data_IF_544241564056
#
_entry.id   IF_544241564056
#
_cell.length_a   1.000
_cell.length_b   1.000
_cell.length_c   1.000
_cell.angle_alpha   90.00
_cell.angle_beta   90.00
_cell.angle_gamma   90.00
#
_symmetry.space_group_name_H-M   'P 1'
#
loop_
_entity.id
_entity.type
_entity.pdbx_description
1 polymer ?
#
# COMPACT_ATOMS: atom_id res chain seq x y z
N UNK A 1 11.55 15.38 19.33
CA UNK A 1 11.59 14.37 18.24
C UNK A 1 11.27 14.43 17.70
N UNK A 2 11.19 14.94 16.10
CA UNK A 2 9.92 15.51 15.12
C UNK A 2 9.86 14.27 14.53
N UNK A 3 9.02 13.85 14.83
CA UNK A 3 8.56 12.27 13.63
C UNK A 3 8.32 13.07 12.46
N UNK A 4 8.98 13.91 11.45
CA UNK A 4 9.07 13.89 9.81
C UNK A 4 8.51 12.62 9.64
N UNK A 5 7.79 13.32 8.88
CA UNK A 5 6.91 12.18 8.10
C UNK A 5 7.94 12.08 6.92
N UNK A 6 8.90 11.59 7.43
CA UNK A 6 10.30 11.05 6.60
C UNK A 6 9.45 9.21 6.06
N UNK A 7 8.73 9.41 5.41
CA UNK A 7 8.36 8.23 4.57
C UNK A 7 9.67 7.11 4.34
N UNK A 8 9.40 5.65 5.92
CA UNK A 8 10.20 4.63 5.81
C UNK A 8 11.35 5.09 5.00
N UNK A 9 12.70 5.55 5.67
CA UNK A 9 13.60 5.34 5.29
C UNK A 9 14.26 4.40 3.94
N UNK A 10 13.76 4.29 2.98
CA UNK A 10 13.42 3.09 1.92
C UNK A 10 14.05 4.28 0.81
N UNK A 11 15.58 4.57 0.60
CA UNK A 11 16.00 4.94 -0.17
C UNK A 11 15.85 5.05 -1.50
N UNK A 12 15.47 5.89 -2.32
CA UNK A 12 16.24 5.97 -3.65
C UNK A 12 16.25 4.31 -4.39
N UNK A 13 15.16 3.55 -4.51
CA UNK A 13 15.16 1.96 -4.96
C UNK A 13 15.15 2.17 -6.19
N UNK A 14 15.60 1.12 -6.65
CA UNK A 14 15.38 0.32 -7.82
C UNK A 14 14.92 -0.55 -7.51
N UNK A 15 13.18 -0.63 -8.71
CA UNK A 15 12.98 -1.99 -8.83
C UNK A 15 13.21 -2.84 -10.02
N UNK A 16 13.41 -4.04 -9.85
CA UNK A 16 13.44 -5.24 -10.63
C UNK A 16 11.77 -5.47 -11.41
N UNK A 17 11.26 -4.73 -12.30
CA UNK A 17 10.54 -5.69 -12.86
C UNK A 17 10.78 -5.76 -14.38
N UNK A 18 10.33 -7.69 -14.36
CA UNK A 18 10.77 -8.11 -16.20
C UNK A 18 12.07 -7.70 -16.25
N UNK A 19 12.88 -7.99 -15.35
CA UNK A 19 14.91 -7.84 -15.49
C UNK A 19 15.25 -6.51 -15.67
N UNK A 20 14.33 -5.41 -15.60
CA UNK A 20 14.60 -4.48 -15.90
C UNK A 20 14.30 -3.45 -14.54
N UNK A 21 15.56 -2.10 -14.33
CA UNK A 21 15.82 -1.39 -13.18
C UNK A 21 14.57 -0.11 -13.53
N UNK A 22 13.83 -0.07 -12.60
CA UNK A 22 12.46 0.71 -12.52
C UNK A 22 12.87 2.29 -11.44
N UNK A 23 12.93 3.71 -11.44
CA UNK A 23 12.81 4.30 -10.24
C UNK A 23 11.85 3.97 -9.71
N UNK A 24 11.87 4.16 -8.41
CA UNK A 24 10.69 3.74 -6.98
C UNK A 24 10.33 5.38 -6.90
N UNK A 25 11.50 6.53 -6.71
CA UNK A 25 11.00 7.73 -6.28
C UNK A 25 11.46 8.67 -7.18
N UNK A 26 10.56 9.54 -7.86
CA UNK A 26 10.89 10.83 -8.74
C UNK A 26 9.74 12.25 -8.67
N UNK A 27 10.43 12.80 -7.67
CA UNK A 27 9.49 14.38 -7.62
C UNK A 27 10.04 15.20 -7.07
N UNK A 28 9.78 16.30 -8.04
CA UNK A 28 9.73 17.70 -7.28
C UNK A 28 8.92 18.90 -6.61
N UNK A 29 9.28 18.94 -5.59
CA UNK A 29 8.01 19.75 -4.90
C UNK A 29 8.57 21.03 -3.63
N UNK A 30 7.69 21.50 -3.11
CA UNK A 30 7.39 22.80 -2.26
C UNK A 30 7.17 22.26 -1.16
N UNK A 31 8.22 22.69 0.31
CA UNK A 31 7.41 22.80 1.40
C UNK A 31 7.45 24.10 2.31
N UNK A 32 6.11 24.30 2.65
CA UNK A 32 5.90 25.57 3.87
C UNK A 32 5.58 24.95 4.94
N UNK A 33 5.77 25.57 6.03
CA UNK A 33 6.32 24.90 7.81
C UNK A 33 4.65 25.11 8.03
N UNK A 34 3.82 26.36 6.99
CA UNK A 34 2.00 26.44 7.40
C UNK A 34 1.15 25.50 6.96
N UNK A 35 1.76 25.77 5.29
CA UNK A 35 0.69 25.53 4.44
C UNK A 35 1.15 24.10 3.92
N UNK A 36 1.68 22.79 4.46
CA UNK A 36 2.09 22.13 4.41
C UNK A 36 3.25 21.64 3.11
N UNK A 37 3.11 20.32 2.16
CA UNK A 37 3.86 20.08 1.30
C UNK A 37 3.04 19.87 -0.56
N UNK A 38 3.82 20.07 -1.32
CA UNK A 38 2.87 19.70 -2.54
C UNK A 38 4.33 19.51 -3.63
N UNK A 39 4.10 18.15 -4.12
CA UNK A 39 4.99 17.86 -5.43
C UNK A 39 4.31 17.09 -5.90
N UNK A 40 4.76 16.71 -7.11
CA UNK A 40 4.56 15.90 -8.30
C UNK A 40 5.79 15.43 -8.78
N UNK A 41 5.26 14.11 -9.82
CA UNK A 41 5.95 12.60 -10.27
C UNK A 41 5.80 11.52 -9.70
N UNK A 42 6.95 10.65 -9.38
CA UNK A 42 6.54 9.46 -8.78
C UNK A 42 6.73 9.23 -7.24
N UNK A 43 5.67 8.64 -7.05
CA UNK A 43 5.20 8.48 -5.59
C UNK A 43 4.31 7.88 -4.88
N UNK A 44 4.45 7.34 -3.48
CA UNK A 44 2.88 6.62 -3.05
C UNK A 44 1.62 7.44 -3.13
N UNK A 45 0.65 7.25 -3.77
CA UNK A 45 -0.70 7.76 -3.36
C UNK A 45 -1.08 7.55 -2.44
N UNK A 46 -2.43 8.79 -2.79
CA UNK A 46 -2.98 9.56 -0.98
C UNK A 46 -3.44 7.99 0.27
N UNK A 47 -3.99 6.82 -0.78
CA UNK A 47 -4.49 5.60 -0.15
C UNK A 47 -3.34 5.33 0.91
N UNK A 48 -2.09 5.18 0.71
CA UNK A 48 -1.14 4.66 1.72
C UNK A 48 -1.15 5.09 2.59
N UNK A 49 -1.20 6.43 3.00
CA UNK A 49 -1.28 7.19 4.47
C UNK A 49 -1.75 6.41 5.27
N UNK A 50 -2.65 5.74 5.22
CA UNK A 50 -3.72 5.27 6.66
C UNK A 50 -3.68 4.00 6.59
N UNK A 51 -2.82 3.02 5.70
CA UNK A 51 -2.42 1.58 5.79
C UNK A 51 -1.66 0.81 7.12
N UNK A 52 -2.08 0.19 8.00
CA UNK A 52 -1.51 0.01 9.19
C UNK A 52 -0.47 -1.03 8.69
N UNK A 53 -0.82 -2.01 7.99
CA UNK A 53 0.04 -3.07 6.85
C UNK A 53 1.51 -2.39 6.78
N UNK A 54 1.01 -2.01 5.69
CA UNK A 54 2.41 -1.45 5.30
C UNK A 54 3.29 -0.19 5.89
N UNK A 55 3.00 -0.49 7.80
CA UNK A 55 3.67 0.63 8.29
C UNK A 55 4.44 -0.35 9.16
N UNK A 56 4.20 -1.85 8.66
CA UNK A 56 5.49 -2.96 9.29
C UNK A 56 6.71 -2.83 8.48
N UNK A 57 7.51 -3.13 9.43
CA UNK A 57 9.01 -3.40 8.75
C UNK A 57 8.60 -4.62 8.19
N UNK A 58 9.25 -4.56 6.63
CA UNK A 58 8.83 -5.80 5.31
C UNK A 58 8.10 -7.03 5.57
N UNK A 59 6.89 -7.26 5.65
CA UNK A 59 6.68 -8.42 5.02
C UNK A 59 6.62 -8.28 3.18
N UNK A 60 7.38 -9.75 3.06
CA UNK A 60 7.94 -10.31 1.35
C UNK A 60 6.69 -10.53 0.88
N UNK A 61 5.45 -10.23 1.53
CA UNK A 61 3.89 -10.63 0.95
C UNK A 61 2.86 -9.44 1.35
N UNK A 62 3.26 -8.34 0.98
CA UNK A 62 2.75 -7.07 1.61
C UNK A 62 1.27 -6.92 0.53
N UNK A 63 0.83 -8.29 0.03
CA UNK A 63 -0.14 -7.43 -0.54
C UNK A 63 -1.38 -7.38 0.70
N UNK A 64 -2.35 -6.03 0.21
CA UNK A 64 -3.11 -5.51 1.05
C UNK A 64 -4.51 -5.13 0.53
N UNK A 65 -5.33 -4.80 1.60
CA UNK A 65 -6.79 -4.70 1.28
C UNK A 65 -6.60 -3.04 0.73
N UNK A 66 -7.14 -3.31 -0.31
CA UNK A 66 -6.43 -1.93 -1.46
C UNK A 66 -7.22 -1.84 -2.70
N UNK A 67 -7.46 -0.49 -2.89
CA UNK A 67 -7.60 -0.61 -4.25
C UNK A 67 -6.43 0.15 -5.54
N UNK A 68 -6.21 0.54 -6.44
CA UNK A 68 -5.82 0.70 -7.31
C UNK A 68 -4.69 2.02 -6.77
N UNK A 69 -5.06 2.88 -6.06
CA UNK A 69 -4.02 4.19 -5.49
C UNK A 69 -3.73 3.46 -4.40
N UNK A 70 -3.27 2.55 -3.97
CA UNK A 70 -2.30 2.15 -2.71
C UNK A 70 -0.84 2.23 -2.78
N UNK A 71 -0.61 2.18 -4.41
CA UNK A 71 0.91 1.53 -4.96
C UNK A 71 1.23 3.06 -5.00
N UNK A 72 2.46 2.84 -5.99
CA UNK A 72 3.36 3.93 -6.46
C UNK A 72 2.85 4.65 -7.55
N UNK A 73 2.49 5.64 -7.76
CA UNK A 73 2.12 6.05 -9.50
C UNK A 73 2.86 6.83 -9.40
N UNK A 74 3.01 7.34 -11.13
CA UNK A 74 3.85 8.21 -11.72
C UNK A 74 2.58 9.54 -12.02
N UNK A 75 3.35 10.38 -12.64
CA UNK A 75 2.61 11.52 -13.04
C UNK A 75 1.57 12.68 -11.84
N UNK A 76 1.61 11.55 -10.30
CA UNK A 76 0.97 12.28 -9.39
C UNK A 76 1.49 13.67 -8.79
N UNK A 77 0.36 14.88 -8.99
CA UNK A 77 0.73 15.51 -8.03
C UNK A 77 -0.20 15.57 -6.41
N UNK A 78 0.64 15.30 -5.31
CA UNK A 78 0.56 15.23 -4.12
C UNK A 78 0.28 16.64 -3.34
N UNK A 79 -0.30 16.85 -2.93
CA UNK A 79 -0.68 17.72 -1.29
C UNK A 79 -0.61 17.31 -0.13
N UNK A 80 -0.21 17.64 0.73
CA UNK A 80 -0.06 17.01 2.31
C UNK A 80 0.08 18.68 3.63
N UNK A 81 -1.15 18.34 4.61
CA UNK A 81 -0.63 18.91 5.54
C UNK A 81 -1.22 17.89 6.85
N UNK A 82 -0.60 19.24 7.82
CA UNK A 82 -0.89 18.17 8.98
C UNK A 82 -1.53 19.44 9.92
N UNK A 83 -2.88 19.50 10.50
CA UNK A 83 -3.68 20.36 11.70
C UNK A 83 -3.90 19.40 13.03
N UNK A 84 -3.02 19.74 13.95
CA UNK A 84 -2.59 19.27 15.14
C UNK A 84 -2.57 17.80 14.83
N UNK A 85 -3.76 16.46 15.35
CA UNK A 85 -3.33 15.14 15.18
C UNK A 85 -3.56 15.29 13.81
N UNK A 86 -4.44 15.65 13.41
CA UNK A 86 -5.15 15.01 12.01
C UNK A 86 -3.95 15.20 10.67
N UNK A 87 -3.63 14.43 9.71
CA UNK A 87 -3.05 14.36 8.57
C UNK A 87 -3.89 14.60 7.50
N UNK A 88 -3.71 15.53 6.09
CA UNK A 88 -4.69 15.01 5.49
C UNK A 88 -3.97 15.11 4.24
N UNK A 89 -4.29 14.11 2.94
CA UNK A 89 -3.44 13.87 1.63
C UNK A 89 -4.09 14.33 0.93
N UNK A 90 -3.81 14.69 -0.37
CA UNK A 90 -4.84 14.72 -1.54
C UNK A 90 -4.00 14.40 -2.37
N UNK A 91 -4.10 13.42 -3.51
CA UNK A 91 -3.48 13.27 -4.56
C UNK A 91 -4.44 13.46 -5.75
N UNK A 92 -3.94 14.03 -7.24
CA UNK A 92 -4.38 13.21 -8.25
C UNK A 92 -3.65 13.00 -9.63
N UNK A 93 -3.92 11.92 -9.94
CA UNK A 93 -2.65 11.50 -11.05
C UNK A 93 -3.48 11.91 -12.50
N UNK A 94 -2.40 12.16 -13.38
CA UNK A 94 -2.84 12.65 -14.62
C UNK A 94 -2.81 10.96 -15.65
N UNK A 95 -3.56 11.18 -16.36
CA UNK A 95 -3.97 9.18 -17.29
C UNK A 95 -2.85 9.29 -17.90
N UNK A 96 -2.15 8.19 -18.32
CA UNK A 96 -0.97 8.49 -19.06
C UNK A 96 -0.82 7.89 -20.36
N UNK A 97 -1.88 8.89 -21.22
CA UNK A 97 -2.38 8.81 -22.49
C UNK A 97 -1.67 8.22 -23.69
N UNK A 98 -0.46 7.62 -23.44
CA UNK A 98 0.65 7.09 -24.11
C UNK A 98 1.35 6.20 -23.93
N UNK A 99 1.03 5.15 -23.05
CA UNK A 99 1.81 3.72 -23.28
C UNK A 99 1.53 2.79 -24.13
N UNK A 100 2.21 2.74 -24.69
CA UNK A 100 1.84 0.79 -25.66
C UNK A 100 1.84 -0.35 -24.77
N UNK A 101 0.34 -0.46 -24.25
CA UNK A 101 0.44 -1.89 -23.37
C UNK A 101 1.20 -3.16 -23.56
N UNK A 102 1.80 -3.75 -22.95
CA UNK A 102 1.68 -4.90 -22.87
C UNK A 102 0.83 -5.36 -22.01
N UNK A 103 -0.42 -6.24 -22.60
CA UNK A 103 -1.77 -6.43 -21.70
C UNK A 103 -0.86 -7.34 -20.84
N UNK A 104 -0.56 -8.47 -20.77
CA UNK A 104 -0.23 -9.65 -20.26
C UNK A 104 0.40 -8.56 -18.76
N UNK A 105 0.61 -8.15 -18.33
CA UNK A 105 1.29 -7.62 -17.08
C UNK A 105 0.82 -6.13 -16.53
N UNK A 106 0.05 -5.29 -17.20
CA UNK A 106 -0.44 -3.81 -16.56
C UNK A 106 -1.72 -3.51 -16.71
N UNK A 107 -2.34 -4.60 -17.15
CA UNK A 107 -4.03 -3.91 -16.83
C UNK A 107 -4.84 -3.58 -16.09
N UNK A 108 -4.29 -3.93 -14.65
CA UNK A 108 -4.74 -3.32 -13.18
C UNK A 108 -3.72 -2.25 -12.67
N UNK A 109 -2.84 -1.61 -13.02
CA UNK A 109 -1.99 -0.68 -12.88
C UNK A 109 -2.26 0.32 -13.48
N UNK A 110 -3.02 0.29 -14.30
CA UNK A 110 -3.06 1.36 -14.90
C UNK A 110 -4.28 2.14 -15.06
N UNK A 111 -4.38 3.51 -13.91
CA UNK A 111 -5.98 4.02 -13.68
C UNK A 111 -5.96 4.96 -15.10
N UNK A 112 -6.61 6.09 -15.46
CA UNK A 112 -7.09 6.92 -15.83
C UNK A 112 -6.85 8.44 -14.92
N UNK A 113 -8.21 9.24 -15.50
CA UNK A 113 -7.55 9.95 -14.59
C UNK A 113 -7.91 9.65 -13.20
N UNK A 114 -7.28 9.79 -12.07
CA UNK A 114 -7.25 9.47 -10.64
C UNK A 114 -7.34 10.50 -9.64
N UNK A 115 -8.50 10.47 -8.57
CA UNK A 115 -8.52 11.58 -7.63
C UNK A 115 -8.59 10.93 -6.05
N UNK A 116 -7.28 11.05 -5.19
CA UNK A 116 -7.55 10.65 -3.88
C UNK A 116 -7.63 11.52 -2.62
N UNK A 117 -8.27 11.43 -2.03
CA UNK A 117 -8.13 11.87 -0.37
C UNK A 117 -8.03 10.80 0.72
N UNK A 118 -7.21 11.84 1.40
CA UNK A 118 -6.76 10.54 2.82
C UNK A 118 -7.04 11.55 4.18
N UNK A 119 -7.84 10.48 4.88
CA UNK A 119 -7.32 11.62 6.12
C UNK A 119 -7.68 11.05 7.40
N UNK A 120 -6.75 11.32 8.37
CA UNK A 120 -6.54 10.19 9.34
C UNK A 120 -5.88 11.17 11.12
N UNK A 121 -6.50 10.56 11.60
CA UNK A 121 -6.27 10.75 13.20
C UNK A 121 -4.90 10.36 13.32
N UNK A 122 -3.52 10.49 14.05
CA UNK A 122 -2.53 10.08 14.50
C UNK A 122 -2.66 9.95 16.05
N UNK A 123 -1.64 8.90 16.57
CA UNK A 123 -0.36 8.34 16.11
C UNK A 123 -0.45 6.65 14.93
N UNK A 124 -0.84 7.29 13.67
CA UNK A 124 -0.27 5.82 12.81
C UNK A 124 1.25 5.70 13.07
N UNK A 125 2.25 6.42 13.47
CA UNK A 125 3.51 6.34 13.62
C UNK A 125 3.50 7.26 15.27
N UNK A 126 3.79 6.09 16.73
CA UNK A 126 3.68 6.40 17.72
C UNK A 126 3.07 5.40 18.41
N UNK A 127 3.04 5.65 19.95
CA UNK A 127 1.85 4.85 20.80
C UNK A 127 0.68 5.51 20.97
N UNK A 128 -0.31 5.21 21.08
CA UNK A 128 -1.69 4.67 20.87
C UNK A 128 -2.37 4.73 20.01
N UNK A 129 -3.36 5.19 19.89
CA UNK A 129 -4.81 4.99 18.47
C UNK A 129 -4.80 5.77 17.32
N UNK A 130 -4.38 5.04 16.37
CA UNK A 130 -4.68 6.01 15.20
C UNK A 130 -6.11 5.20 14.49
N UNK A 131 -6.55 6.49 13.48
CA UNK A 131 -8.01 5.87 12.83
C UNK A 131 -7.85 6.66 11.43
N UNK A 132 -7.87 6.27 10.11
CA UNK A 132 -8.25 7.14 9.00
C UNK A 132 -8.81 6.61 7.77
N UNK A 133 -9.22 7.05 6.88
CA UNK A 133 -10.06 6.84 5.76
C UNK A 133 -9.59 7.46 4.92
N UNK A 134 -9.40 6.77 3.60
CA UNK A 134 -9.25 7.22 2.36
C UNK A 134 -10.31 6.55 1.34
N UNK A 135 -10.91 7.74 0.19
CA UNK A 135 -11.62 7.74 -1.03
C UNK A 135 -10.44 7.93 -2.35
N UNK A 136 -10.51 6.83 -2.82
CA UNK A 136 -9.87 6.56 -4.79
C UNK A 136 -11.33 6.78 -5.44
N UNK A 137 -10.55 7.61 -6.44
CA UNK A 137 -12.08 7.59 -7.61
C UNK A 137 -10.70 7.20 -8.82
N UNK A 138 -10.71 6.57 -9.97
CA UNK A 138 -10.03 6.53 -11.04
C UNK A 138 -11.15 5.70 -11.94
N UNK A 139 -10.96 6.54 -13.27
CA UNK A 139 -10.94 6.02 -14.48
C UNK A 139 -11.00 4.98 -15.07
N UNK A 140 -11.32 4.07 -15.76
CA UNK A 140 -10.77 2.86 -15.80
C UNK A 140 -10.68 2.46 -17.42
N UNK A 141 -9.44 1.64 -17.68
CA UNK A 141 -9.01 1.40 -19.04
C UNK A 141 -9.60 -0.11 -19.21
N UNK A 142 -10.14 0.01 -20.04
CA UNK A 142 -10.61 -1.61 -20.74
C UNK A 142 -9.85 -2.41 -21.31
N UNK A 143 -9.65 -3.61 -21.60
CA UNK A 143 -9.15 -4.86 -21.93
C UNK A 143 -8.36 -4.65 -23.49
N UNK A 144 -8.77 -3.78 -24.40
CA UNK A 144 -8.20 -2.77 -25.45
C UNK A 144 -7.88 -1.63 -25.13
N UNK A 145 -7.68 -0.69 -24.01
CA UNK A 145 -6.88 0.29 -24.10
C UNK A 145 -7.71 1.30 -24.29
N UNK A 146 -9.09 1.34 -24.56
CA UNK A 146 -10.41 2.07 -24.06
C UNK A 146 -10.31 2.59 -22.59
N UNK A 147 -10.24 4.07 -22.15
CA UNK A 147 -10.95 4.77 -21.05
C UNK A 147 -12.63 4.89 -20.86
N UNK A 148 -13.11 3.64 -19.93
CA UNK A 148 -14.64 3.50 -19.98
C UNK A 148 -14.35 4.93 -19.18
N UNK A 149 -14.99 5.87 -19.88
CA UNK A 149 -15.58 6.82 -18.88
C UNK A 149 -16.74 6.89 -17.93
N UNK A 150 -17.56 5.98 -18.21
CA UNK A 150 -18.80 5.94 -17.36
C UNK A 150 -18.52 4.67 -15.89
N UNK A 151 -16.90 4.07 -16.33
CA UNK A 151 -17.06 3.09 -14.72
C UNK A 151 -15.50 3.40 -14.42
N UNK A 152 -15.73 3.64 -12.86
CA UNK A 152 -14.39 4.10 -11.93
C UNK A 152 -14.47 2.46 -11.09
N UNK A 153 -13.14 3.05 -10.63
CA UNK A 153 -12.65 2.24 -9.37
C UNK A 153 -12.32 2.62 -8.01
N UNK A 154 -13.93 3.59 -7.97
CA UNK A 154 -14.32 4.02 -6.43
C UNK A 154 -13.99 2.85 -5.49
N UNK A 155 -12.81 3.26 -4.72
CA UNK A 155 -12.38 2.57 -3.70
C UNK A 155 -12.35 3.28 -2.18
N UNK A 156 -13.25 2.62 -1.34
CA UNK A 156 -13.26 3.26 0.00
C UNK A 156 -12.28 2.54 1.10
N UNK A 157 -11.63 3.42 2.00
CA UNK A 157 -10.56 2.50 2.86
C UNK A 157 -10.64 3.05 4.18
N UNK A 158 -11.25 2.22 5.08
CA UNK A 158 -10.68 2.61 6.58
C UNK A 158 -9.86 1.64 7.29
N UNK A 159 -8.67 2.79 8.07
CA UNK A 159 -7.43 1.83 8.81
C UNK A 159 -7.74 2.56 9.81
N UNK A 160 -7.41 1.38 10.76
CA UNK A 160 -6.56 1.76 12.39
C UNK A 160 -6.03 1.03 13.06
N UNK A 161 -5.13 1.83 14.20
CA UNK A 161 -4.18 1.06 13.92
C UNK A 161 -4.30 1.02 15.72
N UNK A 162 -3.09 0.68 16.66
CA UNK A 162 -2.98 0.85 18.36
C UNK A 162 -1.59 0.25 18.26
N UNK A 163 -0.70 0.97 18.74
CA UNK A 163 0.43 0.58 19.74
C UNK A 163 0.21 1.12 20.81
N UNK A 164 1.11 0.13 22.06
CA UNK A 164 1.02 0.04 23.32
C UNK A 164 1.97 -0.71 23.97
N UNK A 165 3.32 -0.13 24.02
CA UNK A 165 4.15 -0.70 24.97
C UNK A 165 4.96 -2.18 23.79
N UNK A 166 4.93 -3.02 24.05
CA UNK A 166 5.26 -4.35 23.21
C UNK A 166 4.46 -4.46 21.81
N UNK A 167 3.41 -4.41 21.75
CA UNK A 167 2.06 -4.80 20.85
C UNK A 167 1.82 -3.70 19.89
N UNK A 168 1.86 -4.16 18.76
CA UNK A 168 1.02 -3.29 17.83
C UNK A 168 -0.15 -3.95 16.83
N UNK A 169 -1.26 -3.47 16.85
CA UNK A 169 -2.63 -4.54 16.12
C UNK A 169 -2.42 -3.12 15.37
N UNK A 170 -2.81 -4.10 14.17
CA UNK A 170 -3.72 -2.71 13.23
C UNK A 170 -4.55 -3.21 12.09
N UNK A 171 -5.44 -2.79 11.30
CA UNK A 171 -6.54 -2.99 10.54
C UNK A 171 -6.89 -2.55 9.43
N UNK A 172 -6.92 -2.63 8.30
CA UNK A 172 -7.80 -2.42 6.87
C UNK A 172 -9.07 -3.13 6.35
N UNK A 173 -10.37 -2.06 6.71
CA UNK A 173 -10.83 -2.59 5.56
C UNK A 173 -11.42 -1.70 3.77
N UNK A 174 -11.14 -2.32 2.80
CA UNK A 174 -11.34 -2.09 1.49
C UNK A 174 -13.04 -2.01 1.26
N UNK A 175 -13.55 -1.18 0.59
CA UNK A 175 -14.79 -1.64 -0.65
C UNK A 175 -14.30 -0.79 -1.51
N UNK A 176 -13.75 -1.47 -2.72
CA UNK A 176 -14.15 -1.12 -3.80
C UNK A 176 -15.49 -1.55 -4.93
N UNK A 177 -15.94 -1.07 -5.79
CA UNK A 177 -16.94 -0.74 -7.00
C UNK A 177 -16.29 -1.43 -8.26
N UNK A 178 -14.94 -2.32 -8.14
CA UNK A 178 -14.50 -2.72 -9.65
C UNK A 178 -15.59 -3.96 -10.01
N UNK A 179 -15.99 -4.35 -9.25
CA UNK A 179 -16.74 -5.92 -9.94
C UNK A 179 -17.82 -5.19 -10.67
N UNK A 180 -18.75 -3.91 -9.55
CA UNK A 180 -19.99 -3.81 -10.69
C UNK A 180 -19.56 -2.91 -11.67
N UNK A 181 -18.21 -2.68 -12.42
CA UNK A 181 -17.65 -1.71 -13.73
C UNK A 181 -17.04 -3.42 -14.79
N UNK A 182 -17.26 -4.31 -14.26
CA UNK A 182 -16.81 -5.28 -15.23
C UNK A 182 -15.39 -5.54 -15.44
N UNK A 183 -14.65 -4.96 -14.46
CA UNK A 183 -13.01 -5.48 -14.83
C UNK A 183 -12.60 -6.32 -13.93
N UNK A 184 -13.57 -6.90 -12.94
CA UNK A 184 -13.07 -8.01 -12.32
C UNK A 184 -14.94 -8.66 -11.95
N UNK A 185 -15.46 -9.61 -12.38
CA UNK A 185 -16.31 -10.40 -12.24
C UNK A 185 -16.30 -11.12 -11.35
N UNK A 186 -17.06 -11.50 -10.15
CA UNK A 186 -16.89 -12.12 -8.96
C UNK A 186 -16.07 -11.99 -7.88
N UNK A 187 -15.33 -10.89 -7.86
CA UNK A 187 -14.31 -10.39 -6.80
C UNK A 187 -15.26 -10.62 -5.45
N UNK A 188 -14.66 -10.23 -4.33
CA UNK A 188 -15.73 -9.72 -3.33
C UNK A 188 -15.62 -8.40 -3.73
N UNK A 189 -16.86 -8.07 -3.16
CA UNK A 189 -16.47 -6.32 -2.59
C UNK A 189 -15.96 -5.28 -1.88
N UNK A 190 -15.25 -6.60 -1.16
CA UNK A 190 -14.57 -5.84 0.42
C UNK A 190 -13.12 -6.91 0.26
N UNK A 191 -12.00 -6.01 0.88
CA UNK A 191 -10.64 -6.92 1.18
C UNK A 191 -10.79 -6.46 2.49
N UNK A 192 -10.01 -6.88 3.35
CA UNK A 192 -9.62 -6.61 4.62
C UNK A 192 -8.02 -7.04 4.85
N UNK A 193 -7.34 -6.38 5.78
CA UNK A 193 -6.14 -6.94 6.69
C UNK A 193 -6.28 -6.62 8.05
N UNK A 194 -5.54 -7.58 8.53
CA UNK A 194 -5.42 -7.28 10.00
C UNK A 194 -3.66 -7.81 10.46
N UNK A 195 -2.76 -6.98 10.95
CA UNK A 195 -1.48 -7.61 11.57
C UNK A 195 -1.17 -6.82 12.78
N UNK A 196 -0.99 -8.27 13.98
CA UNK A 196 -0.06 -8.09 14.85
C UNK A 196 1.40 -8.03 14.88
N UNK A 197 1.97 -7.12 15.73
CA UNK A 197 3.53 -7.21 16.06
C UNK A 197 3.21 -7.53 17.37
N UNK A 198 4.44 -8.80 17.81
CA UNK A 198 5.26 -8.22 19.37
C UNK A 198 6.24 -8.33 19.46
N UNK A 199 6.77 -7.00 19.59
CA UNK A 199 8.38 -6.95 20.19
C UNK A 199 8.71 -7.25 21.60
N UNK A 200 9.36 -8.26 21.22
CA UNK A 200 10.42 -9.39 22.29
C UNK A 200 11.06 -8.46 23.16
N UNK A 201 11.99 -7.93 22.07
CA UNK A 201 13.63 -7.06 22.62
C UNK A 201 13.74 -5.91 21.91
N UNK A 202 14.36 -5.13 21.88
CA UNK A 202 14.80 -3.85 20.74
C UNK A 202 15.02 -4.55 19.32
N UNK A 203 15.60 -5.29 19.65
CA UNK A 203 16.21 -6.31 18.38
C UNK A 203 15.26 -7.35 17.45
N UNK A 204 14.09 -7.90 17.88
CA UNK A 204 13.55 -9.13 18.00
C UNK A 204 12.28 -9.09 17.75
N UNK A 205 11.71 -9.13 16.42
CA UNK A 205 9.88 -8.88 16.46
C UNK A 205 9.02 -10.05 15.84
N UNK A 206 8.19 -10.30 16.11
CA UNK A 206 7.34 -11.16 16.16
C UNK A 206 6.04 -10.67 14.76
N UNK A 207 5.48 -11.18 13.72
CA UNK A 207 4.55 -10.18 13.41
C UNK A 207 3.65 -12.10 12.99
N UNK A 208 2.44 -11.33 12.39
CA UNK A 208 1.49 -12.19 12.41
C UNK A 208 0.43 -11.68 11.57
N UNK A 209 -0.40 -12.08 10.71
CA UNK A 209 -1.17 -11.02 9.82
C UNK A 209 -2.20 -12.48 8.78
N UNK A 210 -3.13 -11.68 8.88
CA UNK A 210 -4.68 -12.32 8.28
C UNK A 210 -4.55 -11.49 7.07
N UNK A 211 -5.38 -11.65 6.03
CA UNK A 211 -5.44 -10.90 5.01
C UNK A 211 -6.77 -12.02 3.72
N UNK A 212 -7.55 -10.96 3.46
CA UNK A 212 -8.34 -11.39 2.59
C UNK A 212 -8.07 -10.12 1.41
N UNK A 213 -7.57 -10.07 0.23
CA UNK A 213 -7.60 -9.38 -0.81
C UNK A 213 -7.09 -9.52 -2.22
N UNK A 214 -7.47 -8.99 -2.97
CA UNK A 214 -7.52 -8.84 -4.46
C UNK A 214 -6.33 -9.75 -4.71
N UNK A 215 -5.79 -10.70 -5.26
CA UNK A 215 -4.60 -11.42 -5.65
C UNK A 215 -4.71 -11.21 -7.17
N UNK A 216 -3.63 -12.08 -7.71
CA UNK A 216 -3.11 -11.78 -9.18
C UNK A 216 -3.72 -10.71 -9.86
N UNK A 217 -3.20 -9.98 -9.55
CA UNK A 217 -3.88 -8.19 -9.86
C UNK A 217 -5.38 -8.13 -10.03
N UNK A 218 -6.35 -8.60 -8.96
CA UNK A 218 -7.46 -8.09 -9.03
C UNK A 218 -8.26 -9.35 -9.74
N UNK A 219 -7.60 -10.43 -10.43
CA UNK A 219 -8.05 -11.92 -11.02
C UNK A 219 -8.72 -12.50 -10.08
N UNK A 220 -8.48 -12.87 -9.17
CA UNK A 220 -9.74 -13.60 -8.22
C UNK A 220 -9.50 -12.97 -6.34
N UNK A 221 -9.72 -13.50 -5.35
CA UNK A 221 -9.83 -13.27 -4.31
C UNK A 221 -8.75 -14.27 -3.34
N UNK A 222 -7.70 -13.65 -2.83
CA UNK A 222 -6.81 -14.51 -1.88
C UNK A 222 -6.81 -14.22 -0.68
N UNK A 223 -6.83 -15.31 0.08
CA UNK A 223 -6.77 -15.33 1.42
C UNK A 223 -5.87 -15.94 2.32
N UNK A 224 -5.04 -15.44 2.94
CA UNK A 224 -3.86 -16.17 3.82
C UNK A 224 -3.36 -15.52 5.00
N UNK A 225 -2.68 -16.47 5.69
CA UNK A 225 -2.23 -16.55 7.08
C UNK A 225 -0.47 -16.32 6.79
N UNK A 226 -0.21 -14.71 6.90
CA UNK A 226 1.08 -14.42 7.09
C UNK A 226 1.93 -14.57 8.38
N UNK A 227 3.18 -14.88 8.42
CA UNK A 227 4.21 -14.57 9.95
C UNK A 227 5.27 -13.85 9.42
N UNK A 228 6.32 -13.57 10.65
CA UNK A 228 7.69 -12.86 10.38
C UNK A 228 8.27 -12.74 11.34
N UNK A 229 9.35 -13.16 11.48
CA UNK A 229 10.18 -13.10 12.42
C UNK A 229 11.44 -12.05 11.83
N UNK A 230 11.71 -11.22 12.63
CA UNK A 230 12.63 -10.24 12.13
C UNK A 230 13.80 -9.96 13.55
N UNK A 231 15.23 -9.86 12.79
CA UNK A 231 16.16 -9.54 14.13
C UNK A 231 17.04 -8.53 13.71
N UNK A 232 17.33 -7.64 14.09
CA UNK A 232 18.36 -6.89 13.92
C UNK A 232 19.76 -7.45 14.72
N UNK A 233 19.99 -7.77 13.76
CA UNK A 233 22.01 -7.89 14.33
C UNK A 233 22.55 -7.04 14.75
N UNK A 234 22.31 -5.72 13.78
CA UNK A 234 22.93 -4.69 14.13
C UNK A 234 22.22 -3.42 13.60
N UNK A 235 22.14 -2.20 14.56
CA UNK A 235 21.12 -0.58 13.77
C UNK A 235 21.58 -1.17 12.16
N UNK A 236 21.95 -1.70 11.15
CA UNK A 236 22.15 -1.64 9.95
C UNK A 236 21.99 -2.88 8.84
N UNK A 237 21.86 -4.06 9.73
CA UNK A 237 21.78 -5.53 9.47
C UNK A 237 20.16 -6.51 9.86
N UNK A 238 19.44 -6.32 9.25
CA UNK A 238 18.40 -7.11 9.38
C UNK A 238 18.26 -8.56 8.81
N UNK A 239 18.06 -9.66 10.06
CA UNK A 239 18.05 -10.78 9.31
C UNK A 239 16.14 -10.88 9.85
N UNK A 240 16.12 -11.84 8.68
CA UNK A 240 14.18 -11.94 8.41
C UNK A 240 13.76 -13.27 7.84
N UNK A 241 12.90 -14.11 8.57
CA UNK A 241 12.36 -14.98 8.24
C UNK A 241 10.39 -14.72 8.16
N UNK A 242 10.46 -15.19 7.25
CA UNK A 242 9.05 -14.99 6.85
C UNK A 242 8.06 -15.90 5.79
N UNK A 243 6.61 -15.35 6.23
CA UNK A 243 5.85 -16.58 4.76
C UNK A 243 4.32 -16.63 5.35
N UNK A 244 3.93 -17.13 4.41
CA UNK A 244 2.26 -16.59 4.10
C UNK A 244 1.78 -18.58 3.78
N UNK A 245 1.19 -18.98 4.89
CA UNK A 245 -0.26 -20.08 4.41
C UNK A 245 -1.34 -19.59 3.65
N UNK A 246 -1.21 -19.74 2.02
CA UNK A 246 -2.14 -19.46 1.30
C UNK A 246 -2.83 -20.37 0.97
N UNK A 247 -4.45 -19.89 1.84
CA UNK A 247 -5.70 -20.98 1.79
C UNK A 247 -6.38 -21.01 0.28
N UNK A 248 -5.41 -21.11 -0.73
CA UNK A 248 -5.99 -21.14 -1.75
C UNK A 248 -6.82 -19.90 -2.33
N UNK A 249 -6.55 -19.05 -3.60
CA UNK A 249 -7.64 -17.74 -3.85
C UNK A 249 -8.86 -18.64 -4.29
N UNK A 250 -9.64 -18.05 -4.89
CA UNK A 250 -11.11 -18.83 -5.76
C UNK A 250 -10.39 -19.42 -7.00
N UNK A 251 -9.13 -19.46 -7.14
CA UNK A 251 -8.77 -20.70 -7.97
C UNK A 251 -8.01 -21.46 -7.87
N UNK A 252 -7.41 -21.65 -5.88
CA UNK A 252 -6.34 -22.48 -5.55
C UNK A 252 -5.14 -22.51 -6.44
N UNK A 253 -4.64 -21.92 -6.85
CA UNK A 253 -3.46 -22.05 -7.33
C UNK A 253 -2.07 -21.14 -6.82
N UNK A 254 -2.31 -20.32 -5.46
CA UNK A 254 -1.85 -19.68 -5.21
C UNK A 254 -1.02 -20.36 -3.99
N UNK A 255 0.37 -20.94 -4.25
CA UNK A 255 1.22 -21.43 -3.62
C UNK A 255 1.52 -21.03 -2.46
N UNK A 256 1.67 -21.63 -0.99
CA UNK A 256 2.81 -21.19 0.30
C UNK A 256 3.45 -20.36 -0.44
N UNK A 257 4.14 -19.74 0.47
CA UNK A 257 5.56 -18.73 0.14
C UNK A 257 6.56 -18.48 1.37
N UNK A 258 7.16 -19.22 1.57
CA UNK A 258 8.32 -18.63 2.44
C UNK A 258 9.48 -17.69 2.04
N UNK A 259 10.02 -17.25 3.12
CA UNK A 259 11.16 -16.61 2.40
C UNK A 259 12.20 -16.21 3.69
N UNK A 260 13.65 -16.38 3.35
CA UNK A 260 14.69 -15.89 4.28
C UNK A 260 15.76 -14.84 3.67
N UNK A 261 15.91 -13.76 4.53
CA UNK A 261 16.70 -12.44 4.26
C UNK A 261 17.67 -12.37 4.78
N UNK A 262 18.37 -11.48 4.11
CA UNK A 262 19.20 -10.41 4.87
C UNK A 262 18.86 -8.99 4.04
N UNK A 263 18.39 -8.32 4.59
CA UNK A 263 18.95 -6.73 4.73
C UNK A 263 19.47 -6.27 5.37
N UNK A 264 20.48 -5.01 4.15
CA UNK A 264 21.89 -4.46 4.87
C UNK A 264 21.38 -2.38 4.23
N UNK A 265 21.50 -2.14 5.32
CA UNK A 265 20.98 -0.54 5.21
C UNK A 265 22.37 0.27 5.26
N UNK A 266 22.76 1.00 4.12
CA UNK A 266 23.66 1.68 4.18
C UNK A 266 23.02 3.66 4.43
#
# INVERSE_FOLDING_TARGET
>A
MEYDLNFLNLKEGTDIKNGKLRKRYEYVGVEHDVLGKVWYGKDWGATYAHMPILKQAYLGFQDVAAGQATWRNSDTLLYKNQIQDWTFVVSTQLSDSERSFDYDDDAFTTDGSAFTISYGASPFYGDGFGIGYSYHDAGLYGAMGELYKDKGDATHNIGMNYRYGAWYIGGTVAKSDLNNHGKATGLNDYTYDVVGEYTYSSDLKFILHYAQVYGNWGAENERFVGYGVQYFLTSSLLVLSEGRFSNGGDSNTIEDTHVLGLEYFF
#
